data_IF_008548440268
#
_entry.id   IF_008548440268
#
_cell.length_a   1.000
_cell.length_b   1.000
_cell.length_c   1.000
_cell.angle_alpha   90.00
_cell.angle_beta   90.00
_cell.angle_gamma   90.00
#
_symmetry.space_group_name_H-M   'P 1'
#
loop_
_entity.id
_entity.type
_entity.pdbx_description
1 polymer ?
#
# COMPACT_ATOMS: atom_id res chain seq x y z
N UNK A 1 -1.02 -8.14 9.80
CA UNK A 1 -1.51 -7.37 9.08
C UNK A 1 -2.69 -7.82 8.16
N UNK A 2 -3.48 -6.87 7.78
CA UNK A 2 -4.29 -7.27 6.69
C UNK A 2 -4.45 -6.58 5.32
N UNK A 3 -4.52 -7.19 3.95
CA UNK A 3 -4.17 -6.36 2.86
C UNK A 3 -5.49 -6.61 1.83
N UNK A 4 -5.54 -5.65 1.29
CA UNK A 4 -6.38 -5.35 -0.01
C UNK A 4 -5.91 -5.13 -1.14
N UNK A 5 -6.56 -5.13 -2.42
CA UNK A 5 -6.05 -4.77 -3.52
C UNK A 5 -7.09 -4.53 -4.57
N UNK A 6 -6.98 -3.71 -5.86
CA UNK A 6 -7.84 -4.30 -7.14
C UNK A 6 -6.70 -4.57 -8.44
N UNK A 7 -7.14 -5.39 -8.75
CA UNK A 7 -6.34 -5.76 -10.11
C UNK A 7 -7.19 -5.36 -11.28
N UNK A 8 -7.44 -4.51 -11.88
CA UNK A 8 -8.73 -4.23 -13.17
C UNK A 8 -8.51 -4.82 -14.53
N UNK A 9 -7.41 -5.49 -14.87
CA UNK A 9 -6.58 -6.21 -15.65
C UNK A 9 -7.34 -7.90 -15.72
N UNK A 10 -7.02 -8.19 -14.13
CA UNK A 10 -7.09 -9.54 -13.67
C UNK A 10 -9.06 -9.74 -13.22
N UNK A 11 -9.78 -8.65 -13.07
CA UNK A 11 -10.47 -8.52 -12.52
C UNK A 11 -10.88 -9.11 -11.21
N UNK A 12 -9.52 -8.95 -10.27
CA UNK A 12 -9.49 -9.41 -8.61
C UNK A 12 -9.52 -8.31 -7.81
N UNK A 13 -10.08 -8.18 -6.83
CA UNK A 13 -10.41 -7.57 -5.61
C UNK A 13 -10.37 -8.13 -4.53
N UNK A 14 -9.85 -7.51 -3.50
CA UNK A 14 -9.88 -8.07 -2.26
C UNK A 14 -10.56 -6.11 -1.64
N UNK A 15 -11.47 -6.42 -1.19
CA UNK A 15 -12.24 -4.98 -1.01
C UNK A 15 -11.36 -4.49 0.31
N UNK A 16 -11.13 -3.57 0.95
CA UNK A 16 -10.93 -3.06 1.92
C UNK A 16 -11.59 -3.41 3.40
N UNK A 17 -12.57 -3.44 3.61
CA UNK A 17 -13.84 -4.33 4.32
C UNK A 17 -13.92 -5.44 4.74
N UNK A 18 -13.27 -6.04 3.34
CA UNK A 18 -13.06 -7.33 3.38
C UNK A 18 -11.14 -7.97 3.80
N UNK A 19 -10.60 -7.11 4.18
CA UNK A 19 -9.17 -6.89 4.07
C UNK A 19 -8.60 -8.47 4.77
N UNK A 20 -7.52 -9.50 4.14
CA UNK A 20 -7.39 -10.67 4.35
C UNK A 20 -6.02 -10.74 5.19
N UNK A 21 -6.26 -11.31 6.44
CA UNK A 21 -4.92 -11.51 6.62
C UNK A 21 -3.66 -12.55 6.48
N UNK A 22 -2.51 -11.44 5.91
CA UNK A 22 -1.16 -12.36 5.34
C UNK A 22 -0.45 -12.43 6.31
N UNK A 23 0.87 -12.86 5.90
CA UNK A 23 1.64 -13.05 6.53
C UNK A 23 2.98 -12.14 5.54
N UNK A 24 4.14 -11.75 5.73
CA UNK A 24 5.25 -11.09 5.10
C UNK A 24 5.49 -11.77 3.78
N UNK A 25 5.63 -13.09 3.44
CA UNK A 25 5.94 -13.47 2.54
C UNK A 25 4.96 -13.59 1.35
N UNK A 26 3.63 -13.48 2.13
CA UNK A 26 2.43 -13.84 0.98
C UNK A 26 2.14 -12.39 0.46
N UNK A 27 2.38 -11.55 1.19
CA UNK A 27 1.95 -10.34 1.55
C UNK A 27 2.85 -9.22 0.52
N UNK A 28 4.22 -9.74 0.42
CA UNK A 28 5.04 -9.52 -0.93
C UNK A 28 5.47 -9.82 -2.11
N UNK A 29 4.61 -11.30 -2.42
CA UNK A 29 3.83 -12.21 -3.48
C UNK A 29 3.31 -11.73 -4.28
N UNK A 30 1.94 -11.34 -3.28
CA UNK A 30 0.62 -10.99 -3.54
C UNK A 30 1.10 -9.26 -4.23
N UNK A 31 2.21 -8.57 -3.87
CA UNK A 31 2.35 -6.74 -4.49
C UNK A 31 3.12 -7.03 -6.07
N UNK A 32 3.86 -8.70 -5.71
CA UNK A 32 4.71 -8.48 -6.66
C UNK A 32 4.09 -8.85 -8.17
N UNK A 33 2.75 -9.69 -7.93
CA UNK A 33 2.08 -10.63 -8.98
C UNK A 33 1.07 -9.74 -9.02
N UNK A 34 1.00 -8.00 -8.80
CA UNK A 34 -0.45 -7.37 -8.94
C UNK A 34 0.34 -6.87 -10.40
N UNK A 35 -0.70 -6.97 -11.63
CA UNK A 35 -0.39 -6.31 -12.53
C UNK A 35 -0.03 -5.15 -12.83
N UNK A 36 0.75 -4.54 -13.65
CA UNK A 36 1.42 -3.25 -13.59
C UNK A 36 0.57 -2.54 -14.82
N UNK A 37 -0.63 -2.27 -13.94
CA UNK A 37 -1.36 -1.13 -15.33
C UNK A 37 -1.67 0.10 -14.16
N UNK A 38 -2.29 1.07 -14.55
CA UNK A 38 -2.69 2.37 -14.32
C UNK A 38 -3.74 2.43 -13.38
N UNK A 39 -3.44 2.60 -12.26
CA UNK A 39 -4.54 2.48 -11.46
C UNK A 39 -5.03 1.36 -10.46
N UNK A 40 -4.27 0.26 -11.26
CA UNK A 40 -4.64 -0.59 -9.99
C UNK A 40 -3.77 -0.65 -8.88
N UNK A 41 -3.87 -0.86 -7.68
CA UNK A 41 -3.80 -0.66 -6.55
C UNK A 41 -3.28 -1.89 -5.61
N UNK A 42 -2.42 -1.33 -4.37
CA UNK A 42 -2.89 -2.86 -3.42
C UNK A 42 -2.12 -2.23 -2.19
N UNK A 43 -2.63 -2.70 -0.59
CA UNK A 43 -2.56 -1.81 0.39
C UNK A 43 -2.57 -2.53 1.08
N UNK A 44 -2.13 -2.63 2.43
CA UNK A 44 -1.98 -3.23 3.78
C UNK A 44 -2.54 -1.50 5.28
N UNK A 45 -3.20 -2.62 6.14
CA UNK A 45 -3.70 -1.95 6.83
C UNK A 45 -3.25 -2.75 8.55
N UNK A 46 -2.66 -2.15 9.33
CA UNK A 46 -2.18 -2.56 10.79
C UNK A 46 -3.59 -2.44 11.66
N UNK A 47 -3.39 -3.04 13.21
CA UNK A 47 -4.74 -3.50 14.11
C UNK A 47 -4.83 -1.87 14.33
N UNK A 48 -4.92 -0.88 14.14
CA UNK A 48 -4.81 0.72 14.02
C UNK A 48 -6.07 0.93 13.31
N UNK A 49 -5.76 0.44 12.14
CA UNK A 49 -6.51 1.13 10.92
C UNK A 49 -5.86 1.74 10.05
N UNK A 50 -4.67 2.21 10.19
CA UNK A 50 -3.30 3.01 9.56
C UNK A 50 -3.02 2.01 8.03
N UNK A 51 -3.26 2.92 7.22
CA UNK A 51 -3.22 2.53 5.83
C UNK A 51 -1.91 2.77 4.98
N UNK A 52 -1.50 1.86 4.47
CA UNK A 52 -0.27 1.89 3.16
C UNK A 52 -0.61 1.64 2.19
N UNK A 53 -0.84 2.01 1.30
CA UNK A 53 -1.52 1.76 -0.12
C UNK A 53 -0.45 2.18 -1.32
N UNK A 54 -0.09 1.83 -2.67
CA UNK A 54 0.10 1.77 -3.56
C UNK A 54 -0.28 1.76 -4.82
N UNK A 55 -0.32 2.65 -5.66
CA UNK A 55 -1.19 2.57 -6.49
C UNK A 55 -0.28 3.00 -7.89
N UNK A 56 -0.12 1.89 -9.19
CA UNK A 56 0.57 1.83 -10.22
C UNK A 56 0.22 3.29 -11.00
N UNK A 57 1.46 4.08 -11.61
CA UNK A 57 1.33 5.19 -12.28
C UNK A 57 1.86 4.87 -13.64
N UNK A 58 1.70 3.36 -13.80
CA UNK A 58 2.47 2.45 -15.09
C UNK A 58 3.67 2.94 -15.56
N UNK A 59 4.22 3.89 -14.92
CA UNK A 59 5.86 4.11 -14.49
C UNK A 59 6.45 3.65 -13.48
N UNK A 60 5.64 3.83 -12.24
CA UNK A 60 6.43 4.00 -10.70
C UNK A 60 5.37 3.65 -9.99
N UNK A 61 5.08 3.57 -8.45
CA UNK A 61 4.36 4.10 -8.23
C UNK A 61 3.90 4.64 -6.66
N UNK A 62 2.81 5.24 -6.36
CA UNK A 62 2.24 6.02 -5.15
C UNK A 62 1.92 5.81 -4.60
N UNK A 63 3.07 5.66 -3.28
CA UNK A 63 2.40 5.61 -2.28
C UNK A 63 1.83 6.50 -1.61
N UNK A 64 1.24 5.56 -0.34
CA UNK A 64 -0.23 6.80 0.73
C UNK A 64 -0.76 5.98 1.48
N UNK A 65 -0.21 7.44 2.23
CA UNK A 65 -0.54 6.98 4.00
C UNK A 65 -1.65 8.08 4.33
N UNK A 66 -2.87 7.86 4.49
CA UNK A 66 -4.15 8.87 4.89
C UNK A 66 -3.86 8.95 5.99
N UNK A 67 -3.97 10.48 6.31
CA UNK A 67 -3.70 11.05 7.92
C UNK A 67 -5.27 12.01 7.68
N UNK A 68 -6.43 11.12 7.94
CA UNK A 68 -7.91 11.94 8.40
C UNK A 68 -7.89 12.84 9.16
N UNK A 69 -6.90 13.03 10.19
CA UNK A 69 -6.87 14.06 11.66
C UNK A 69 -6.38 15.35 10.89
N UNK A 70 -5.73 15.08 9.57
CA UNK A 70 -5.31 16.44 8.73
C UNK A 70 -6.15 16.43 7.67
N UNK A 71 -6.59 15.76 7.57
CA UNK A 71 -7.57 16.03 6.12
C UNK A 71 -6.56 16.18 4.43
N UNK A 72 -6.16 14.88 4.69
CA UNK A 72 -5.08 14.61 3.57
C UNK A 72 -4.07 13.43 3.68
N UNK A 73 -3.06 12.53 2.93
CA UNK A 73 -2.27 12.16 3.06
C UNK A 73 -0.98 12.27 3.11
N UNK A 74 -0.07 11.71 3.19
CA UNK A 74 1.30 11.70 3.34
C UNK A 74 1.89 10.83 1.96
N UNK A 75 2.27 11.38 1.03
CA UNK A 75 2.54 10.47 0.02
C UNK A 75 3.63 10.23 -0.82
N UNK A 76 4.51 9.56 -1.38
CA UNK A 76 5.83 9.11 -2.12
C UNK A 76 5.76 8.94 -3.59
N UNK A 77 6.35 9.55 -4.38
CA UNK A 77 6.67 8.07 -5.56
C UNK A 77 7.67 7.13 -5.16
N UNK A 78 7.76 6.33 -5.53
CA UNK A 78 8.28 4.99 -4.92
C UNK A 78 8.53 3.95 -6.54
N UNK A 79 10.05 3.55 -6.59
CA UNK A 79 10.06 2.22 -7.07
C UNK A 79 9.55 1.17 -6.69
N UNK A 80 9.87 0.09 -7.62
CA UNK A 80 8.96 -1.19 -6.76
C UNK A 80 10.16 -2.05 -5.76
N UNK A 81 11.55 -1.70 -5.83
CA UNK A 81 11.81 -2.26 -4.73
C UNK A 81 11.44 -1.33 -3.11
N UNK A 82 11.54 0.29 -3.74
CA UNK A 82 10.89 1.12 -2.50
C UNK A 82 9.62 0.41 -1.42
N UNK A 83 8.75 -0.06 -2.65
CA UNK A 83 7.58 -0.75 -2.24
C UNK A 83 7.45 -1.57 -1.35
N UNK A 84 8.30 -2.68 -1.62
CA UNK A 84 9.21 -4.11 -1.41
C UNK A 84 9.42 -3.83 0.29
N UNK A 85 10.25 -2.81 0.38
CA UNK A 85 11.09 -2.14 1.98
C UNK A 85 10.07 -1.32 2.36
N UNK A 86 8.88 -0.91 2.11
CA UNK A 86 8.37 -0.65 3.02
C UNK A 86 7.27 -1.12 3.35
N UNK A 87 6.93 -2.05 2.66
CA UNK A 87 6.10 -3.50 3.10
C UNK A 87 6.44 -4.48 3.98
N UNK A 88 8.04 -4.78 3.84
CA UNK A 88 8.86 -5.55 4.71
C UNK A 88 9.07 -4.23 6.13
N UNK A 89 9.25 -2.96 6.17
CA UNK A 89 9.52 -2.15 7.22
C UNK A 89 8.24 -2.63 8.52
N UNK A 90 7.04 -2.51 7.29
CA UNK A 90 5.49 -2.60 8.19
C UNK A 90 5.24 -3.59 9.42
N UNK A 91 5.39 -4.68 7.99
CA UNK A 91 5.55 -6.24 8.81
C UNK A 91 6.54 -5.98 9.71
N UNK A 92 7.65 -6.25 10.04
CA UNK A 92 8.99 -5.99 10.91
C UNK A 92 8.48 -5.00 12.00
N UNK A 93 8.03 -4.23 12.02
CA UNK A 93 7.26 -3.25 12.95
C UNK A 93 6.45 -3.64 13.71
N UNK A 94 5.48 -3.94 12.63
CA UNK A 94 4.00 -4.65 12.90
C UNK A 94 2.80 -3.48 13.18
N UNK A 95 3.33 -2.74 12.18
CA UNK A 95 2.54 -1.11 12.08
C UNK A 95 2.60 -0.40 11.09
N UNK A 96 2.24 0.44 10.65
CA UNK A 96 1.96 1.22 9.26
C UNK A 96 2.71 2.87 10.53
N UNK A 97 3.60 3.38 9.81
CA UNK A 97 3.77 4.45 10.16
C UNK A 97 4.70 5.11 8.77
N UNK A 98 4.66 6.76 8.79
CA UNK A 98 4.82 7.45 7.75
C UNK A 98 6.45 7.51 7.70
N UNK A 99 7.12 6.98 7.37
CA UNK A 99 8.65 6.99 6.50
C UNK A 99 8.91 8.23 6.74
N UNK A 100 10.45 8.44 6.41
CA UNK A 100 10.79 9.74 5.93
C UNK A 100 11.13 10.27 4.49
N UNK A 101 10.97 11.08 3.87
CA UNK A 101 10.92 11.39 2.61
C UNK A 101 9.48 11.65 1.97
N UNK A 102 8.61 11.28 2.83
CA UNK A 102 6.72 11.12 2.45
C UNK A 102 6.62 13.20 2.57
N UNK A 103 5.99 13.73 1.47
CA UNK A 103 5.25 15.06 1.91
C UNK A 103 3.64 14.93 2.29
N UNK A 104 3.31 15.93 2.97
CA UNK A 104 1.97 15.57 3.27
C UNK A 104 1.48 16.73 1.68
N UNK A 105 0.07 16.01 1.59
CA UNK A 105 -0.90 16.47 0.55
C UNK A 105 -2.07 16.66 1.15
N UNK A 106 -3.33 17.96 0.95
CA UNK A 106 -4.19 18.08 1.44
C UNK A 106 -4.90 17.27 0.26
N UNK A 107 -6.16 17.00 1.16
CA UNK A 107 -7.66 16.53 -0.14
C UNK A 107 -8.25 17.85 -0.15
#
# INVERSE_FOLDING_TARGET
>A
MKIFYADYVEQHEIPFDNGVEMDREKALQSFSELTDFEDNFWGLFDDADRTLQFMSTGDDWLADIPDSSKGGSYVKHCTFDECLLLIREAYEKNKVEVPAGFEFEKW
#
